data_IF_454807621196
#
_entry.id   IF_454807621196
#
_cell.length_a   1.000
_cell.length_b   1.000
_cell.length_c   1.000
_cell.angle_alpha   90.00
_cell.angle_beta   90.00
_cell.angle_gamma   90.00
#
_symmetry.space_group_name_H-M   'P 1'
#
loop_
_entity.id
_entity.type
_entity.pdbx_description
1 polymer ?
#
# COMPACT_ATOMS: atom_id res chain seq x y z
N UNK A 1 15.98 -15.03 -3.05
CA UNK A 1 15.77 -16.07 -1.75
C UNK A 1 14.35 -15.31 -1.09
N UNK A 2 13.35 -16.14 -1.02
CA UNK A 2 11.99 -15.68 -0.28
C UNK A 2 12.11 -16.03 1.29
N UNK A 3 11.81 -15.60 2.33
CA UNK A 3 11.79 -15.47 3.52
C UNK A 3 10.07 -15.22 4.12
N UNK A 4 9.59 -16.00 4.60
CA UNK A 4 7.91 -16.05 4.89
C UNK A 4 7.79 -16.45 6.68
N UNK A 5 7.19 -15.12 7.38
CA UNK A 5 7.19 -14.66 8.39
C UNK A 5 5.74 -15.14 9.17
N UNK A 6 5.26 -16.58 8.67
CA UNK A 6 3.98 -17.26 9.25
C UNK A 6 3.29 -17.38 9.88
N UNK A 7 2.11 -17.63 10.22
CA UNK A 7 1.36 -18.62 11.40
C UNK A 7 0.62 -17.81 12.00
N UNK A 8 -0.16 -18.23 13.42
CA UNK A 8 -1.10 -17.33 14.16
C UNK A 8 -0.61 -16.79 14.82
N UNK A 9 0.48 -16.78 15.42
CA UNK A 9 1.30 -16.72 16.92
C UNK A 9 2.37 -15.01 16.41
N UNK A 10 2.58 -14.22 16.81
CA UNK A 10 3.51 -13.21 16.89
C UNK A 10 4.90 -13.46 17.02
N UNK A 11 5.72 -12.82 16.35
CA UNK A 11 6.97 -13.67 17.07
C UNK A 11 7.48 -12.71 18.26
N UNK A 12 8.49 -13.95 18.76
CA UNK A 12 9.24 -13.33 19.95
C UNK A 12 10.12 -12.39 19.93
N UNK A 13 10.77 -12.69 18.72
CA UNK A 13 12.01 -12.17 18.29
C UNK A 13 11.47 -10.62 17.91
N UNK A 14 12.54 -9.51 18.98
CA UNK A 14 12.49 -7.83 19.05
C UNK A 14 13.74 -7.31 18.05
N UNK A 15 14.73 -7.88 17.56
CA UNK A 15 15.99 -7.49 17.18
C UNK A 15 15.51 -6.92 15.56
N UNK A 16 16.46 -6.13 14.88
CA UNK A 16 16.60 -5.47 13.34
C UNK A 16 16.26 -6.64 12.92
N UNK A 17 14.96 -6.64 11.76
CA UNK A 17 15.56 -7.37 10.61
C UNK A 17 16.01 -6.79 9.04
N UNK A 18 16.70 -7.45 8.81
CA UNK A 18 17.68 -7.23 7.65
C UNK A 18 17.31 -8.19 6.43
N UNK A 19 16.68 -7.12 5.28
CA UNK A 19 16.91 -8.19 4.07
C UNK A 19 17.59 -7.24 2.78
N UNK A 20 18.38 -7.99 2.22
CA UNK A 20 19.21 -7.69 1.56
C UNK A 20 19.42 -8.48 -0.11
N UNK A 21 19.57 -7.68 -1.68
CA UNK A 21 19.70 -8.32 -2.95
C UNK A 21 18.86 -8.43 -3.92
N UNK A 22 19.07 -8.79 -4.60
CA UNK A 22 17.95 -8.32 -5.89
C UNK A 22 16.99 -9.54 -5.63
N UNK A 23 16.15 -9.36 -5.66
CA UNK A 23 14.58 -10.07 -6.12
C UNK A 23 14.54 -11.34 -3.98
N UNK A 24 15.51 -10.85 -3.47
CA UNK A 24 15.30 -11.24 -1.70
C UNK A 24 13.94 -10.50 -1.65
N UNK A 25 13.08 -11.83 -0.53
CA UNK A 25 11.61 -10.92 -0.75
C UNK A 25 11.31 -11.77 1.11
N UNK A 26 10.76 -10.65 1.92
CA UNK A 26 10.26 -10.90 2.82
C UNK A 26 9.41 -10.98 3.29
N UNK A 27 7.82 -11.84 3.36
CA UNK A 27 6.73 -11.78 3.20
C UNK A 27 6.35 -11.83 4.83
N UNK A 28 5.48 -10.96 5.08
CA UNK A 28 4.48 -10.65 6.67
C UNK A 28 3.45 -11.07 6.25
N UNK A 29 2.82 -12.61 6.74
CA UNK A 29 1.86 -13.60 6.58
C UNK A 29 1.38 -13.94 7.98
N UNK A 30 1.44 -13.21 9.09
CA UNK A 30 0.91 -13.55 10.45
C UNK A 30 -0.90 -13.58 10.01
N UNK A 31 -1.81 -14.10 10.61
CA UNK A 31 -2.93 -14.37 10.94
C UNK A 31 -3.65 -13.74 12.32
N UNK A 32 -4.64 -13.76 12.53
CA UNK A 32 -5.44 -13.49 14.09
C UNK A 32 -4.40 -12.10 14.66
N UNK A 33 -4.31 -11.42 13.45
CA UNK A 33 -3.50 -10.02 14.31
C UNK A 33 -2.29 -10.54 14.98
N UNK A 34 -1.43 -11.19 14.61
CA UNK A 34 -0.44 -11.64 15.36
C UNK A 34 1.19 -10.88 14.51
N UNK A 35 1.62 -10.20 14.96
CA UNK A 35 3.23 -9.26 14.72
C UNK A 35 4.15 -10.15 14.01
N UNK A 36 4.28 -9.77 13.06
CA UNK A 36 5.42 -10.56 12.39
C UNK A 36 6.94 -9.98 12.58
N UNK A 37 7.18 -8.41 12.74
CA UNK A 37 7.92 -8.13 12.89
C UNK A 37 8.15 -7.12 14.36
N UNK A 38 8.63 -6.83 15.17
CA UNK A 38 8.63 -6.08 16.41
C UNK A 38 9.69 -4.88 16.19
N UNK A 39 11.61 -5.45 15.91
CA UNK A 39 12.17 -4.15 15.68
C UNK A 39 12.72 -3.76 14.60
N UNK A 40 13.29 -3.04 14.21
CA UNK A 40 12.93 -2.23 13.07
C UNK A 40 13.48 -3.13 11.66
N UNK A 41 13.30 -2.67 10.62
CA UNK A 41 13.04 -3.43 9.16
C UNK A 41 13.78 -2.80 8.29
N UNK A 42 14.91 -3.35 7.30
CA UNK A 42 16.08 -2.95 6.59
C UNK A 42 15.58 -3.76 5.43
N UNK A 43 15.45 -2.80 4.82
CA UNK A 43 14.92 -3.46 3.05
C UNK A 43 16.29 -2.54 2.05
N UNK A 44 17.15 -3.71 1.21
CA UNK A 44 18.43 -2.91 0.84
C UNK A 44 18.51 -3.57 -0.62
N UNK A 45 18.63 -2.86 -1.45
CA UNK A 45 19.99 -3.43 -2.79
C UNK A 45 18.72 -3.73 -3.65
N UNK A 46 17.43 -3.75 -4.18
CA UNK A 46 16.35 -4.47 -4.58
C UNK A 46 15.62 -5.44 -4.18
N UNK A 47 15.98 -5.90 -2.70
CA UNK A 47 14.96 -6.66 -2.37
C UNK A 47 13.84 -5.79 -1.82
N UNK A 48 12.43 -6.81 -1.54
CA UNK A 48 11.29 -6.40 -1.16
C UNK A 48 10.61 -6.83 0.44
N UNK A 49 9.89 -6.29 1.00
CA UNK A 49 9.16 -6.18 1.85
C UNK A 49 7.85 -6.49 1.35
N UNK A 50 6.90 -7.92 2.00
CA UNK A 50 5.42 -7.73 1.40
C UNK A 50 4.51 -8.05 2.48
N UNK A 51 3.50 -7.29 2.94
CA UNK A 51 2.42 -7.49 3.92
C UNK A 51 1.26 -8.57 3.40
N UNK A 52 1.23 -9.51 3.60
CA UNK A 52 0.04 -10.28 3.66
C UNK A 52 -1.07 -10.12 4.70
N UNK A 53 -1.07 -10.12 5.31
CA UNK A 53 -1.89 -9.55 6.71
C UNK A 53 -2.21 -8.10 6.86
N UNK A 54 -2.57 -7.63 8.06
CA UNK A 54 -2.78 -5.98 9.07
C UNK A 54 -2.19 -6.23 9.87
N UNK A 55 -1.51 -4.79 10.16
CA UNK A 55 -0.79 -4.74 11.07
C UNK A 55 0.37 -5.72 11.70
N UNK A 56 1.05 -6.09 10.65
CA UNK A 56 2.36 -7.32 10.76
C UNK A 56 3.40 -6.33 11.24
N UNK A 57 3.14 -5.31 11.64
CA UNK A 57 4.93 -4.68 12.03
C UNK A 57 4.38 -4.27 13.42
N UNK A 58 5.25 -3.91 14.26
CA UNK A 58 4.92 -3.17 15.70
C UNK A 58 5.11 -1.61 15.55
N UNK A 59 4.03 -0.96 16.49
CA UNK A 59 3.69 0.64 15.99
C UNK A 59 5.02 1.49 16.19
N UNK A 60 6.01 0.78 17.12
CA UNK A 60 7.10 1.63 17.23
C UNK A 60 8.31 1.29 16.14
N UNK A 61 8.64 0.70 15.23
CA UNK A 61 9.04 0.02 14.61
C UNK A 61 9.59 1.29 13.10
N UNK A 62 10.93 1.06 12.91
CA UNK A 62 11.42 2.02 11.81
C UNK A 62 11.16 0.99 10.42
N UNK A 63 10.43 1.36 9.37
CA UNK A 63 11.08 0.75 8.36
C UNK A 63 11.37 1.53 6.86
N UNK A 64 13.16 0.89 6.97
CA UNK A 64 14.13 1.92 6.21
C UNK A 64 14.04 0.85 4.43
N UNK A 65 13.89 1.72 3.43
CA UNK A 65 13.98 1.24 2.17
C UNK A 65 15.03 1.93 1.81
N UNK A 66 16.29 1.34 1.32
CA UNK A 66 17.66 1.52 0.51
C UNK A 66 17.44 0.84 -0.89
N UNK A 67 17.23 1.74 -2.25
CA UNK A 67 16.73 1.02 -3.62
C UNK A 67 15.56 -0.03 -3.80
N UNK A 68 14.61 0.08 -2.78
CA UNK A 68 14.04 -0.86 -2.49
C UNK A 68 12.47 -1.00 -2.25
N UNK A 69 11.54 -2.51 -2.32
CA UNK A 69 10.62 -2.11 -2.47
C UNK A 69 9.91 -2.33 -1.19
N UNK A 70 8.39 -1.96 -1.18
CA UNK A 70 7.68 -2.14 0.18
C UNK A 70 6.11 -2.34 -0.65
N UNK A 71 5.37 -3.23 -0.71
CA UNK A 71 4.74 -3.65 -1.13
C UNK A 71 3.47 -4.24 -0.15
N UNK A 72 2.30 -3.89 -0.89
CA UNK A 72 1.19 -4.83 0.15
C UNK A 72 0.44 -5.97 -1.00
N UNK A 73 1.02 -6.85 -0.39
CA UNK A 73 0.32 -8.04 -1.12
C UNK A 73 -1.30 -7.98 -1.55
N UNK A 74 -1.73 -8.51 -2.82
CA UNK A 74 -2.53 -8.51 -3.11
C UNK A 74 -3.46 -9.65 -2.29
N UNK A 75 -5.02 -8.99 -2.21
CA UNK A 75 -5.88 -10.59 -1.43
C UNK A 75 -7.09 -10.18 -2.78
N UNK A 76 -7.47 -11.77 -2.35
CA UNK A 76 -8.46 -12.39 -3.54
C UNK A 76 -9.92 -11.70 -3.27
N UNK A 77 -9.95 -11.72 -2.10
CA UNK A 77 -11.46 -10.47 -1.85
C UNK A 77 -11.12 -9.23 -1.72
N UNK A 78 -12.07 -8.39 -2.35
CA UNK A 78 -11.90 -6.88 -2.77
C UNK A 78 -12.60 -6.02 -1.10
N UNK A 79 -13.49 -7.42 -0.27
CA UNK A 79 -13.74 -6.39 0.77
C UNK A 79 -12.68 -6.21 1.74
N UNK A 80 -11.88 -6.87 1.72
CA UNK A 80 -10.73 -7.04 2.62
C UNK A 80 -10.02 -5.68 2.40
N UNK A 81 -10.00 -5.59 3.97
CA UNK A 81 -9.20 -4.10 4.30
C UNK A 81 -8.08 -4.18 5.09
N UNK A 82 -7.19 -3.68 4.22
CA UNK A 82 -5.24 -4.09 4.85
C UNK A 82 -4.70 -2.23 5.56
N UNK A 83 -4.24 -2.65 6.81
CA UNK A 83 -3.80 -1.81 7.81
C UNK A 83 -2.46 -2.08 8.06
N UNK A 84 -1.59 -0.97 7.56
CA UNK A 84 -0.36 -1.34 8.44
C UNK A 84 0.12 0.26 9.03
N UNK A 85 0.47 -0.03 10.26
CA UNK A 85 0.76 1.04 11.16
C UNK A 85 2.05 0.86 11.87
N UNK A 86 3.20 1.44 11.77
CA UNK A 86 4.69 1.86 12.15
C UNK A 86 4.53 3.02 12.53
N UNK A 87 6.04 3.46 13.52
CA UNK A 87 6.51 4.70 13.79
C UNK A 87 6.91 5.68 12.83
N UNK A 88 7.90 5.14 11.71
CA UNK A 88 8.50 5.96 10.72
C UNK A 88 9.02 5.13 9.53
N UNK A 89 8.45 5.44 8.28
CA UNK A 89 9.26 5.76 7.26
C UNK A 89 10.29 6.11 6.20
N UNK A 90 11.32 5.65 6.19
CA UNK A 90 12.98 6.02 5.90
C UNK A 90 13.25 5.65 4.99
N UNK A 91 13.29 6.28 3.28
CA UNK A 91 13.40 6.08 1.78
C UNK A 91 14.96 6.29 1.46
N UNK A 92 15.69 6.09 0.78
CA UNK A 92 16.86 6.19 0.46
C UNK A 92 17.21 5.61 -0.40
N UNK A 93 17.73 6.47 -1.47
CA UNK A 93 18.30 6.14 -3.27
C UNK A 93 16.82 6.28 -3.73
N UNK A 94 16.50 4.87 -4.61
CA UNK A 94 15.04 5.14 -5.47
C UNK A 94 14.02 4.18 -4.99
N UNK A 95 13.32 4.57 -4.11
CA UNK A 95 12.61 3.29 -3.64
C UNK A 95 11.08 3.15 -3.55
N UNK A 96 10.40 2.11 -3.71
CA UNK A 96 9.08 1.96 -4.17
C UNK A 96 8.02 1.31 -2.78
N UNK A 97 6.92 1.91 -2.93
CA UNK A 97 5.68 1.57 -2.27
C UNK A 97 4.47 1.67 -2.63
N UNK A 98 4.76 0.31 -2.95
CA UNK A 98 3.45 -0.69 -4.12
C UNK A 98 1.95 -0.98 -2.87
N UNK A 99 0.90 0.39 -3.39
CA UNK A 99 -0.25 -0.11 -2.96
C UNK A 99 -0.80 -1.41 -3.68
N UNK A 100 -1.01 -1.29 -4.90
CA UNK A 100 -1.44 -3.08 -5.75
C UNK A 100 -0.55 -3.13 -6.80
N UNK A 101 -0.40 -4.70 -7.05
CA UNK A 101 -0.10 -5.13 -8.44
C UNK A 101 -0.82 -5.51 -9.24
N UNK A 102 -1.78 -6.34 -8.94
CA UNK A 102 -2.77 -7.08 -9.79
C UNK A 102 -3.51 -7.97 -9.32
N UNK A 103 -4.85 -7.46 -8.93
CA UNK A 103 -6.00 -8.13 -8.22
C UNK A 103 -7.42 -6.93 -7.82
N UNK A 104 -8.21 -7.61 -6.94
CA UNK A 104 -9.52 -6.39 -6.78
C UNK A 104 -9.05 -5.29 -5.47
N UNK A 105 -9.76 -4.21 -6.23
CA UNK A 105 -9.10 -2.95 -5.45
C UNK A 105 -10.19 -2.94 -3.92
N UNK A 106 -8.98 -3.44 -2.64
CA UNK A 106 -9.60 -3.40 -1.66
C UNK A 106 -8.52 -2.20 -0.89
N UNK A 107 -9.27 -2.05 0.41
CA UNK A 107 -8.99 -0.54 0.86
C UNK A 107 -7.57 -1.04 1.10
N UNK A 108 -6.57 -0.15 1.36
CA UNK A 108 -5.35 -0.07 1.73
C UNK A 108 -5.08 1.08 2.43
N UNK A 109 -4.86 1.50 3.92
CA UNK A 109 -4.41 2.01 4.68
C UNK A 109 -3.04 2.21 5.23
N UNK A 110 -1.68 2.80 4.97
CA UNK A 110 -0.66 2.88 5.96
C UNK A 110 -0.58 4.06 6.71
N UNK A 111 -0.49 3.55 7.96
CA UNK A 111 0.01 4.76 8.88
C UNK A 111 1.00 5.03 9.50
N UNK A 112 2.01 6.52 9.47
CA UNK A 112 2.96 7.18 9.57
C UNK A 112 3.15 7.91 10.74
N UNK A 113 3.77 7.67 12.02
CA UNK A 113 4.09 8.92 12.87
C UNK A 113 5.16 9.60 12.13
N UNK A 114 6.03 9.53 11.47
CA UNK A 114 7.21 9.97 10.98
C UNK A 114 7.47 9.88 9.06
N UNK A 115 7.88 10.88 8.21
CA UNK A 115 8.07 10.45 7.07
C UNK A 115 9.47 11.10 6.52
N UNK A 116 10.51 10.29 6.17
CA UNK A 116 11.92 10.76 5.77
C UNK A 116 12.11 9.93 4.58
N UNK A 117 12.81 11.17 3.48
CA UNK A 117 13.49 10.43 2.32
C UNK A 117 14.86 11.65 2.30
N UNK A 118 15.56 11.09 2.19
CA UNK A 118 17.13 11.19 2.28
C UNK A 118 17.26 12.29 1.03
N UNK A 119 18.12 13.27 1.01
CA UNK A 119 18.42 14.42 0.38
C UNK A 119 19.14 13.31 -1.07
N UNK A 120 18.58 13.69 -2.37
CA UNK A 120 19.04 12.88 -3.72
C UNK A 120 18.08 11.72 -3.68
N UNK A 121 17.07 11.24 -2.62
CA UNK A 121 16.32 10.14 -2.75
C UNK A 121 15.14 10.40 -3.28
N UNK A 122 14.53 9.60 -3.71
CA UNK A 122 12.74 9.54 -4.60
C UNK A 122 11.91 7.75 -3.95
N UNK A 123 11.21 9.10 -3.19
CA UNK A 123 9.93 7.43 -3.31
C UNK A 123 8.90 7.33 -3.93
N UNK A 124 8.62 6.43 -4.92
CA UNK A 124 8.04 6.52 -6.08
C UNK A 124 6.79 5.43 -5.30
N UNK A 125 5.61 6.25 -5.51
CA UNK A 125 4.32 5.18 -4.95
C UNK A 125 3.68 4.63 -6.23
N UNK A 126 3.31 3.45 -6.36
CA UNK A 126 3.30 2.79 -7.66
C UNK A 126 1.44 1.48 -7.09
N UNK A 127 0.53 2.07 -8.59
CA UNK A 127 -0.55 1.28 -7.82
C UNK A 127 -1.38 2.01 -6.85
N UNK A 128 -1.07 3.32 -6.78
CA UNK A 128 -2.07 3.91 -5.86
C UNK A 128 -3.20 4.26 -6.71
N UNK A 129 -4.89 4.34 -5.98
CA UNK A 129 -6.31 4.46 -6.26
C UNK A 129 -6.54 4.96 -5.47
N UNK A 130 -7.35 6.21 -5.94
CA UNK A 130 -8.38 7.21 -5.42
C UNK A 130 -9.45 6.66 -4.83
N UNK A 131 -9.30 6.79 -3.41
CA UNK A 131 -10.69 6.05 -2.35
C UNK A 131 -10.92 4.98 -1.76
N UNK A 132 -9.68 4.36 -2.14
CA UNK A 132 -9.33 2.68 -1.64
C UNK A 132 -8.05 2.74 -1.13
N UNK A 133 -6.75 3.42 -1.74
CA UNK A 133 -5.86 3.50 -1.08
C UNK A 133 -5.48 4.93 -0.20
N UNK A 134 -4.73 4.78 0.87
CA UNK A 134 -4.75 5.69 1.79
C UNK A 134 -3.21 5.85 2.32
N UNK A 135 -2.55 6.80 2.08
CA UNK A 135 -0.99 6.73 2.86
C UNK A 135 -0.69 8.22 3.53
N UNK A 136 -1.39 7.71 5.12
CA UNK A 136 -1.47 8.54 5.85
C UNK A 136 -0.04 9.12 7.27
N UNK A 137 0.33 9.76 6.97
CA UNK A 137 1.11 10.67 8.13
C UNK A 137 0.46 11.54 9.53
N UNK A 138 1.21 11.65 10.68
CA UNK A 138 0.85 12.34 11.44
C UNK A 138 1.06 13.91 11.32
N UNK A 139 0.29 14.42 11.58
CA UNK A 139 0.46 15.89 11.37
C UNK A 139 1.33 16.52 12.25
N UNK A 140 1.87 15.68 13.38
CA UNK A 140 3.54 15.93 14.25
C UNK A 140 4.37 15.94 12.93
N UNK A 141 4.46 15.26 12.09
CA UNK A 141 5.68 14.32 11.44
C UNK A 141 6.50 15.32 10.87
N UNK A 142 7.69 15.69 11.72
CA UNK A 142 8.67 16.17 10.95
C UNK A 142 9.56 16.07 9.91
N UNK A 143 9.85 17.62 9.23
CA UNK A 143 10.08 17.06 7.86
C UNK A 143 9.78 16.69 6.65
N UNK A 144 8.33 16.63 6.53
CA UNK A 144 6.83 16.05 5.85
C UNK A 144 7.34 16.85 4.83
N UNK A 145 7.24 18.70 4.95
CA UNK A 145 7.26 19.50 3.12
C UNK A 145 8.34 19.08 3.05
N UNK A 146 9.45 18.71 3.03
CA UNK A 146 10.59 18.15 2.51
C UNK A 146 10.69 16.93 1.45
N UNK A 147 9.85 16.18 2.07
CA UNK A 147 9.52 14.82 2.25
C UNK A 147 8.78 14.75 0.64
N UNK A 148 7.83 15.33 1.07
CA UNK A 148 6.65 15.61 -0.25
C UNK A 148 6.89 15.98 -1.44
N UNK A 149 8.54 16.93 -1.18
CA UNK A 149 9.08 17.16 -2.81
C UNK A 149 9.65 16.25 -3.42
N UNK A 150 9.54 14.96 -2.62
CA UNK A 150 10.51 13.52 -2.96
C UNK A 150 9.46 12.39 -3.47
N UNK A 151 8.10 12.73 -3.17
CA UNK A 151 7.30 11.48 -3.19
C UNK A 151 7.16 11.96 -5.15
N UNK A 152 6.79 10.67 -5.76
CA UNK A 152 6.35 10.88 -7.02
C UNK A 152 5.58 9.83 -7.08
N UNK A 153 4.13 10.04 -7.45
CA UNK A 153 2.94 8.86 -7.43
C UNK A 153 3.09 8.45 -9.21
N UNK A 154 3.13 7.06 -9.73
CA UNK A 154 3.89 6.64 -10.84
C UNK A 154 1.70 6.79 -11.43
N UNK A 155 1.56 7.69 -12.81
CA UNK A 155 0.54 7.39 -13.82
C UNK A 155 -0.03 8.86 -13.13
N UNK A 156 0.70 9.83 -12.05
CA UNK A 156 0.02 11.15 -11.48
C UNK A 156 0.77 12.64 -12.37
N UNK A 157 0.65 13.48 -12.29
CA UNK A 157 1.21 14.98 -12.88
C UNK A 157 2.46 14.53 -11.83
N UNK A 158 3.78 14.25 -12.32
CA UNK A 158 4.91 14.97 -11.73
C UNK A 158 5.01 16.52 -10.78
N UNK A 159 5.50 16.10 -9.58
CA UNK A 159 6.05 17.15 -8.60
C UNK A 159 4.70 17.62 -8.36
N UNK A 160 2.83 16.88 -8.23
CA UNK A 160 1.98 17.65 -7.84
C UNK A 160 1.75 16.61 -6.49
N UNK A 161 2.36 16.40 -6.07
CA UNK A 161 2.24 15.53 -4.38
C UNK A 161 1.54 16.47 -3.40
N UNK A 162 0.68 16.89 -2.78
CA UNK A 162 0.30 17.47 -1.84
C UNK A 162 -0.56 16.44 -0.62
N UNK A 163 -1.15 17.37 0.32
CA UNK A 163 -1.22 16.58 1.78
C UNK A 163 -3.06 17.29 1.91
N UNK A 164 -3.89 15.83 1.62
CA UNK A 164 -5.19 16.55 1.82
C UNK A 164 -5.29 16.35 3.45
N UNK A 165 -6.47 16.86 4.31
CA UNK A 165 -7.23 16.81 5.42
C UNK A 165 -7.63 15.22 5.75
N UNK A 166 -7.51 14.29 6.14
CA UNK A 166 -7.94 13.29 6.58
C UNK A 166 -8.68 13.24 8.00
N UNK A 167 -8.19 13.53 8.41
CA UNK A 167 -8.43 13.56 10.28
C UNK A 167 -7.95 14.30 11.05
N UNK A 168 -8.36 14.73 12.64
CA UNK A 168 -7.56 15.41 13.38
C UNK A 168 -6.31 15.60 13.80
N UNK A 169 -5.81 13.73 13.38
CA UNK A 169 -4.79 12.83 13.58
C UNK A 169 -3.35 13.33 12.63
N UNK A 170 -4.27 12.90 11.27
CA UNK A 170 -3.43 12.47 9.94
C UNK A 170 -3.54 13.57 8.48
N UNK A 171 -2.64 13.57 8.17
CA UNK A 171 -2.48 13.83 6.42
C UNK A 171 -2.70 12.46 5.65
N UNK A 172 -3.55 12.84 4.72
CA UNK A 172 -3.38 12.09 3.48
C UNK A 172 -2.26 13.03 2.56
N UNK A 173 -1.26 11.80 1.75
CA UNK A 173 -0.56 12.38 0.41
C UNK A 173 -1.30 11.90 -0.37
N UNK A 174 -1.67 12.94 -1.39
CA UNK A 174 -1.97 12.78 -2.56
C UNK A 174 -1.29 13.12 -3.51
N UNK A 175 -1.57 12.30 -4.79
CA UNK A 175 -1.03 12.80 -6.10
C UNK A 175 -2.51 13.31 -6.84
N UNK A 176 -1.67 14.60 -7.54
CA UNK A 176 -2.78 15.05 -8.63
C UNK A 176 -2.71 14.29 -9.94
N UNK A 177 -4.05 13.72 -10.41
CA UNK A 177 -4.20 12.82 -11.28
C UNK A 177 -4.12 13.49 -12.55
N UNK A 178 -3.47 12.87 -13.88
CA UNK A 178 -3.66 13.46 -14.75
C UNK A 178 -4.88 13.61 -15.42
N UNK A 179 -5.19 14.53 -16.40
CA UNK A 179 -6.46 14.56 -16.91
C UNK A 179 -7.30 13.68 -17.34
N UNK A 180 -6.14 12.52 -18.42
CA UNK A 180 -6.62 11.19 -19.09
C UNK A 180 -6.74 10.12 -18.05
N UNK A 181 -5.99 10.46 -17.01
CA UNK A 181 -6.69 9.31 -15.93
C UNK A 181 -8.19 8.77 -15.18
N UNK A 182 -8.99 10.73 -15.13
CA UNK A 182 -10.33 11.17 -15.20
C UNK A 182 -11.31 10.23 -16.02
N UNK A 183 -10.82 10.37 -17.82
CA UNK A 183 -10.86 9.77 -18.57
C UNK A 183 -11.67 8.19 -18.76
N UNK A 184 -9.98 7.65 -17.90
CA UNK A 184 -10.38 5.98 -18.23
C UNK A 184 -10.98 5.18 -16.87
N UNK A 185 -11.31 6.37 -15.81
CA UNK A 185 -11.93 5.40 -14.58
C UNK A 185 -13.44 5.94 -15.02
N UNK A 186 -13.90 6.78 -15.68
CA UNK A 186 -15.10 6.58 -16.21
C UNK A 186 -15.55 5.46 -17.24
N UNK A 187 -14.54 5.59 -17.73
CA UNK A 187 -14.56 4.21 -18.72
C UNK A 187 -14.45 3.13 -18.27
N UNK A 188 -13.80 2.61 -17.10
CA UNK A 188 -14.06 1.36 -17.07
C UNK A 188 -15.15 0.97 -15.91
N UNK A 189 -15.52 2.34 -15.10
CA UNK A 189 -16.82 2.12 -14.55
C UNK A 189 -18.13 1.59 -15.36
N UNK A 190 -18.26 2.84 -16.42
CA UNK A 190 -19.15 2.48 -17.73
C UNK A 190 -19.43 0.96 -17.97
N UNK A 191 -17.80 0.13 -18.62
CA UNK A 191 -18.24 -1.20 -18.71
C UNK A 191 -18.74 -2.21 -17.57
N UNK A 192 -18.04 -1.94 -16.49
CA UNK A 192 -18.51 -2.66 -15.19
C UNK A 192 -20.23 -2.81 -15.19
N UNK A 193 -20.74 -1.38 -15.11
CA UNK A 193 -21.97 -0.88 -14.90
C UNK A 193 -22.81 -2.18 -16.00
N UNK A 194 -22.13 -1.75 -17.45
CA UNK A 194 -22.41 -2.67 -18.50
C UNK A 194 -22.88 -4.31 -18.47
N UNK A 195 -21.89 -4.68 -17.66
CA UNK A 195 -21.78 -5.97 -17.80
C UNK A 195 -22.04 -6.46 -16.36
N UNK A 196 -22.29 -5.80 -15.49
CA UNK A 196 -23.39 -6.07 -14.73
C UNK A 196 -24.84 -5.88 -14.78
N UNK A 197 -25.43 -5.01 -15.66
CA UNK A 197 -26.80 -5.21 -16.45
C UNK A 197 -27.11 -6.46 -17.09
N UNK A 198 -25.95 -6.69 -17.61
CA UNK A 198 -25.82 -7.85 -18.54
C UNK A 198 -26.10 -9.28 -17.61
N UNK A 199 -25.62 -9.42 -16.50
CA UNK A 199 -25.41 -10.49 -16.15
C UNK A 199 -26.87 -10.47 -15.46
N UNK A 200 -27.25 -9.53 -14.69
CA UNK A 200 -28.56 -9.16 -14.03
C UNK A 200 -29.96 -9.93 -15.16
N UNK A 201 -29.98 -9.12 -16.14
CA UNK A 201 -31.06 -9.65 -17.45
C UNK A 201 -30.71 -10.91 -17.32
N UNK A 202 -29.80 -11.91 -17.81
CA UNK A 202 -29.35 -13.28 -17.91
C UNK A 202 -29.86 -14.26 -16.74
N UNK A 203 -30.16 -13.39 -15.67
CA UNK A 203 -30.20 -14.33 -14.15
C UNK A 203 -31.73 -14.07 -14.12
N UNK A 204 -32.52 -13.38 -14.54
CA UNK A 204 -34.00 -12.99 -14.55
C UNK A 204 -34.55 -13.72 -15.89
N UNK A 205 -33.66 -13.97 -16.93
CA UNK A 205 -34.40 -14.69 -18.10
C UNK A 205 -34.29 -16.41 -17.22
N UNK A 206 -33.32 -17.01 -16.57
CA UNK A 206 -33.11 -17.70 -16.31
C UNK A 206 -33.75 -18.59 -14.76
N UNK A 207 -34.11 -17.44 -14.14
CA UNK A 207 -35.54 -17.79 -13.25
C UNK A 207 -36.97 -17.54 -14.15
N UNK A 208 -37.06 -16.88 -14.93
CA UNK A 208 -38.51 -17.15 -15.66
C UNK A 208 -38.36 -18.52 -16.35
N UNK A 209 -37.33 -19.04 -17.23
CA UNK A 209 -37.48 -20.56 -17.92
C UNK A 209 -37.31 -21.52 -16.80
N UNK A 210 -37.03 -21.43 -15.65
CA UNK A 210 -37.69 -22.48 -14.26
C UNK A 210 -38.69 -22.70 -13.81
N UNK A 211 -39.48 -22.07 -14.37
CA UNK A 211 -40.64 -21.80 -13.89
C UNK A 211 -42.31 -22.95 -14.98
N UNK A 212 -42.04 -23.77 -15.22
CA UNK A 212 -42.91 -24.68 -16.35
C UNK A 212 -42.21 -25.85 -15.42
#
# INVERSE_FOLDING_TARGET
MAAVLGGDKSNTFTGPVEVSGQYNVLSLAKTNGAIATRGDIFINNHAKLNTWGTRQIERNSTVRLRDAFFQFADHSDASFIKEECFHKLVAEGKSFLQFNWIGPLGKRFLYLDDLSIDSGAELVVSGWVEGTHFFLVRKTSSGLEDALKRIAFEGYIPGRTHLEHYNEDYWMISGTPEPATYGAGLMLAALGLVCYRRRQKQRSARLAAGAY
#
